data_IF_892670540349
#
_entry.id   IF_892670540349
#
_cell.length_a   1.000
_cell.length_b   1.000
_cell.length_c   1.000
_cell.angle_alpha   90.00
_cell.angle_beta   90.00
_cell.angle_gamma   90.00
#
_symmetry.space_group_name_H-M   'P 1'
#
loop_
_entity.id
_entity.type
_entity.pdbx_description
1 polymer ?
#
# COMPACT_ATOMS: atom_id res chain seq x y z
N UNK A 1 -0.78 -20.81 -0.20
CA UNK A 1 -1.28 -20.11 -1.24
C UNK A 1 -2.22 -19.61 -0.56
N UNK A 2 -2.81 -18.76 0.41
CA UNK A 2 -4.40 -18.60 0.65
C UNK A 2 -5.24 -18.00 -0.45
N UNK A 3 -6.20 -17.93 -1.00
CA UNK A 3 -6.38 -17.80 -1.96
C UNK A 3 -7.40 -16.35 -1.86
N UNK A 4 -8.20 -16.69 -0.59
CA UNK A 4 -8.81 -15.48 0.27
C UNK A 4 -8.16 -14.50 0.30
N UNK A 5 -6.85 -14.90 1.23
CA UNK A 5 -5.81 -13.41 1.38
C UNK A 5 -5.11 -12.46 0.20
N UNK A 6 -4.93 -13.84 -0.67
CA UNK A 6 -4.56 -12.73 -2.13
C UNK A 6 -5.75 -12.02 -2.77
N UNK A 7 -7.27 -12.33 -2.69
CA UNK A 7 -7.76 -11.91 -3.21
C UNK A 7 -8.00 -10.30 -2.00
N UNK A 8 -7.88 -10.50 -0.82
CA UNK A 8 -8.48 -9.40 -0.01
C UNK A 8 -6.91 -8.30 -0.49
N UNK A 9 -6.15 -8.76 -0.82
CA UNK A 9 -4.76 -7.83 -0.99
C UNK A 9 -4.94 -7.16 -2.35
N UNK A 10 -5.35 -7.80 -3.40
CA UNK A 10 -5.77 -7.71 -4.60
C UNK A 10 -6.91 -6.15 -3.69
N UNK A 11 -7.88 -6.80 -3.64
CA UNK A 11 -8.82 -5.60 -3.40
C UNK A 11 -8.51 -4.28 -2.72
N UNK A 12 -7.85 -4.52 -1.74
CA UNK A 12 -7.17 -3.52 -1.21
C UNK A 12 -6.33 -2.40 -2.06
N UNK A 13 -5.23 -3.29 -3.09
CA UNK A 13 -4.91 -2.66 -3.54
C UNK A 13 -5.57 -1.85 -4.58
N UNK A 14 -6.65 -2.39 -5.09
CA UNK A 14 -7.45 -1.44 -5.85
C UNK A 14 -8.40 -0.34 -5.30
N UNK A 15 -8.64 -0.65 -4.78
CA UNK A 15 -9.09 0.34 -3.48
C UNK A 15 -8.70 1.60 -3.40
N UNK A 16 -7.54 1.01 -2.66
CA UNK A 16 -6.12 2.20 -2.28
C UNK A 16 -6.39 3.07 -3.79
N UNK A 17 -5.87 2.40 -4.98
CA UNK A 17 -5.70 3.88 -6.28
C UNK A 17 -7.04 4.61 -6.67
N UNK A 18 -8.67 3.51 -6.36
CA UNK A 18 -9.80 4.73 -6.44
C UNK A 18 -9.72 6.02 -5.49
N UNK A 19 -9.27 5.15 -4.29
CA UNK A 19 -9.42 6.43 -3.20
C UNK A 19 -8.62 7.87 -3.23
N UNK A 20 -7.22 7.49 -3.72
CA UNK A 20 -6.83 8.66 -4.17
C UNK A 20 -7.26 9.00 -5.61
N UNK A 21 -7.70 8.85 -6.63
CA UNK A 21 -8.36 9.29 -7.86
C UNK A 21 -9.31 9.93 -7.13
N UNK A 22 -10.11 9.31 -6.13
CA UNK A 22 -10.77 10.16 -5.73
C UNK A 22 -10.80 11.47 -4.87
N UNK A 23 -9.56 12.00 -4.02
CA UNK A 23 -8.72 12.35 -3.18
C UNK A 23 -8.63 13.83 -4.77
N UNK A 24 -8.00 13.15 -5.72
CA UNK A 24 -7.44 14.19 -6.65
C UNK A 24 -8.51 14.81 -6.96
N UNK A 25 -9.79 14.27 -7.41
CA UNK A 25 -10.86 14.92 -8.11
C UNK A 25 -11.32 15.97 -6.97
N UNK A 26 -11.39 15.61 -5.62
CA UNK A 26 -12.10 16.95 -4.25
C UNK A 26 -10.97 17.68 -4.55
N UNK A 27 -9.68 17.65 -4.43
CA UNK A 27 -9.32 18.78 -4.63
C UNK A 27 -8.83 19.63 -5.88
N UNK A 28 -9.30 19.02 -7.28
CA UNK A 28 -9.94 19.89 -8.35
C UNK A 28 -10.51 20.59 -8.19
N UNK A 29 -12.29 20.07 -7.77
CA UNK A 29 -13.07 20.66 -7.19
C UNK A 29 -12.87 21.74 -6.07
N UNK A 30 -12.43 21.61 -5.18
CA UNK A 30 -11.91 22.71 -4.33
C UNK A 30 -11.86 23.70 -5.13
N UNK A 31 -10.28 23.95 -5.26
CA UNK A 31 -9.40 24.42 -6.40
C UNK A 31 -10.44 25.62 -7.16
N UNK A 32 -11.66 24.81 -7.93
CA UNK A 32 -12.57 25.64 -8.69
C UNK A 32 -13.89 26.16 -7.85
N UNK A 33 -13.71 26.12 -6.88
CA UNK A 33 -14.79 26.16 -5.77
C UNK A 33 -16.09 25.61 -6.07
N UNK A 34 -16.31 24.63 -6.70
CA UNK A 34 -17.15 22.99 -7.07
C UNK A 34 -17.44 22.69 -5.62
N UNK A 35 -18.64 22.53 -5.31
CA UNK A 35 -19.20 21.39 -4.57
C UNK A 35 -18.96 19.83 -4.71
N UNK A 36 -18.11 19.62 -3.77
CA UNK A 36 -17.52 18.41 -3.70
C UNK A 36 -17.80 17.54 -2.42
N UNK A 37 -19.30 17.63 -2.12
CA UNK A 37 -20.23 16.93 -1.23
C UNK A 37 -20.22 15.59 -1.79
N UNK A 38 -20.67 15.32 -2.52
CA UNK A 38 -20.70 13.61 -3.55
C UNK A 38 -19.20 12.64 -3.44
N UNK A 39 -18.63 13.64 -3.72
CA UNK A 39 -17.62 12.71 -4.29
C UNK A 39 -16.51 12.87 -2.60
N UNK A 40 -17.10 13.54 -1.53
CA UNK A 40 -16.33 13.50 -0.30
C UNK A 40 -17.10 12.61 0.49
N UNK A 41 -18.35 12.27 0.21
CA UNK A 41 -19.14 10.94 0.66
C UNK A 41 -19.03 9.94 0.21
N UNK A 42 -17.90 9.58 -1.03
CA UNK A 42 -18.05 8.22 -1.70
C UNK A 42 -16.56 8.49 -1.44
N UNK A 43 -15.78 8.99 -0.93
CA UNK A 43 -14.10 8.81 -0.22
C UNK A 43 -14.69 8.17 0.86
N UNK A 44 -15.24 8.69 1.98
CA UNK A 44 -15.73 8.36 2.99
C UNK A 44 -16.13 7.09 3.05
N UNK A 45 -17.32 6.42 2.15
CA UNK A 45 -17.65 5.41 2.21
C UNK A 45 -16.71 4.24 1.99
N UNK A 46 -15.27 4.59 0.98
CA UNK A 46 -14.36 3.93 0.55
C UNK A 46 -13.76 3.33 1.48
N UNK A 47 -13.15 4.91 2.64
CA UNK A 47 -12.78 4.37 3.70
C UNK A 47 -12.85 3.79 4.32
N UNK A 48 -14.28 3.65 4.73
CA UNK A 48 -14.82 2.57 5.67
C UNK A 48 -14.75 0.90 5.20
N UNK A 49 -15.21 0.66 3.58
CA UNK A 49 -14.90 -0.70 2.89
C UNK A 49 -13.44 -1.18 3.30
N UNK A 50 -12.55 -0.13 3.16
CA UNK A 50 -10.83 -0.25 3.17
C UNK A 50 -10.82 -0.79 4.63
N UNK A 51 -11.00 -0.23 5.68
CA UNK A 51 -10.85 -0.58 6.52
C UNK A 51 -11.63 -2.11 7.04
N UNK A 52 -12.62 -2.58 6.74
CA UNK A 52 -13.31 -3.45 6.69
C UNK A 52 -12.41 -4.87 5.83
N UNK A 53 -11.47 -4.32 4.80
CA UNK A 53 -10.64 -5.55 4.07
C UNK A 53 -9.54 -5.75 4.92
N UNK A 54 -9.15 -4.32 5.67
CA UNK A 54 -7.84 -4.58 6.29
C UNK A 54 -7.99 -5.19 7.43
N UNK A 55 -9.33 -5.19 8.37
CA UNK A 55 -9.95 -6.01 9.65
C UNK A 55 -9.95 -7.27 8.82
N UNK A 56 -10.39 -8.14 7.93
CA UNK A 56 -10.59 -9.22 7.43
C UNK A 56 -9.25 -9.68 7.11
N UNK A 57 -7.96 -8.86 6.32
CA UNK A 57 -6.65 -9.16 5.97
C UNK A 57 -5.70 -9.07 7.54
N UNK A 58 -6.26 -8.96 8.17
CA UNK A 58 -5.62 -9.15 9.94
C UNK A 58 -6.21 -10.33 10.28
N UNK A 59 -7.14 -10.77 10.37
CA UNK A 59 -7.74 -11.70 11.06
C UNK A 59 -7.61 -13.07 10.07
N UNK A 60 -7.29 -13.05 8.40
CA UNK A 60 -6.45 -13.95 8.32
C UNK A 60 -4.88 -14.12 8.60
N UNK A 61 -4.68 -13.34 9.53
CA UNK A 61 -2.98 -13.44 9.70
C UNK A 61 -1.69 -12.82 8.52
N UNK A 62 -2.81 -11.77 7.59
CA UNK A 62 -1.83 -10.89 6.45
C UNK A 62 -1.29 -10.21 7.14
N UNK A 63 -1.83 -9.82 8.49
CA UNK A 63 -1.28 -8.23 9.24
C UNK A 63 0.49 -8.31 9.19
N UNK A 64 1.46 -7.11 8.74
CA UNK A 64 2.76 -7.43 8.38
C UNK A 64 3.18 -6.86 9.81
N UNK A 65 3.75 -7.53 10.55
CA UNK A 65 4.72 -7.48 11.79
C UNK A 65 5.47 -6.46 11.10
N UNK A 66 5.44 -5.06 11.92
CA UNK A 66 6.09 -3.73 11.70
C UNK A 66 6.99 -4.22 12.39
N UNK A 67 8.56 -3.93 11.70
CA UNK A 67 10.06 -4.26 12.60
C UNK A 67 10.10 -2.83 13.34
N UNK A 68 10.50 -3.52 14.45
CA UNK A 68 11.10 -2.21 15.25
C UNK A 68 12.42 -1.93 14.75
N UNK A 69 12.89 -0.71 14.66
CA UNK A 69 14.12 0.41 14.52
C UNK A 69 15.14 -0.89 14.10
N UNK A 70 15.73 -1.20 15.26
CA UNK A 70 16.73 -2.45 15.24
C UNK A 70 16.74 -3.54 13.83
N UNK A 71 15.71 -4.12 13.57
CA UNK A 71 15.11 -5.18 12.97
C UNK A 71 15.31 -4.27 11.33
N UNK A 72 14.26 -2.95 11.28
CA UNK A 72 14.64 -2.19 10.17
C UNK A 72 16.09 -2.28 9.47
N UNK A 73 16.99 -1.26 10.58
CA UNK A 73 18.38 -1.36 9.72
C UNK A 73 19.20 -2.49 9.87
N UNK A 74 18.39 -3.79 9.93
CA UNK A 74 19.55 -4.71 9.96
C UNK A 74 18.82 -5.12 8.37
N UNK A 75 17.83 -5.05 8.03
CA UNK A 75 17.09 -5.26 6.89
C UNK A 75 17.77 -4.09 5.53
N UNK A 76 17.69 -3.73 5.61
CA UNK A 76 18.09 -1.99 5.09
C UNK A 76 19.80 -2.05 4.72
N UNK A 77 20.45 -2.79 6.09
CA UNK A 77 22.08 -3.07 5.85
C UNK A 77 22.32 -4.75 5.31
N UNK A 78 21.03 -5.72 5.14
CA UNK A 78 21.18 -7.06 4.37
C UNK A 78 21.03 -6.47 2.70
N UNK A 79 20.12 -5.73 2.63
CA UNK A 79 19.69 -5.05 1.19
C UNK A 79 20.79 -4.49 0.72
N UNK A 80 21.37 -3.39 1.29
CA UNK A 80 22.54 -3.08 0.44
C UNK A 80 24.08 -3.74 0.32
N UNK A 81 24.39 -5.02 1.40
CA UNK A 81 25.51 -5.89 1.24
C UNK A 81 24.90 -6.78 0.22
N UNK A 82 23.42 -7.45 -0.21
CA UNK A 82 22.69 -7.95 -1.51
C UNK A 82 23.30 -7.10 -2.98
N UNK A 83 22.87 -5.96 -2.71
CA UNK A 83 22.90 -5.02 -3.91
C UNK A 83 24.79 -4.92 -4.22
N UNK A 84 25.68 -5.10 -3.10
CA UNK A 84 26.99 -4.96 -3.67
C UNK A 84 27.77 -6.64 -4.03
N UNK A 85 27.22 -7.57 -3.33
CA UNK A 85 27.43 -8.50 -3.99
C UNK A 85 26.60 -8.77 -5.24
N UNK A 86 25.71 -8.54 -5.73
CA UNK A 86 25.16 -8.81 -7.05
C UNK A 86 25.74 -8.03 -8.16
N UNK A 87 26.22 -6.75 -7.58
CA UNK A 87 27.48 -5.46 -8.96
C UNK A 87 28.97 -6.29 -8.40
N UNK A 88 29.23 -6.91 -7.77
CA UNK A 88 30.54 -7.98 -7.58
C UNK A 88 30.76 -9.23 -8.37
N UNK A 89 29.34 -9.21 -8.87
CA UNK A 89 29.43 -10.61 -9.65
C UNK A 89 29.13 -10.31 -11.10
N UNK A 90 28.30 -9.33 -11.34
CA UNK A 90 28.40 -8.44 -12.53
C UNK A 90 29.27 -8.12 -13.16
N UNK A 91 30.17 -7.37 -12.65
CA UNK A 91 31.19 -7.11 -12.91
C UNK A 91 32.67 -8.57 -13.29
N UNK A 92 32.24 -9.43 -12.85
CA UNK A 92 33.43 -10.66 -13.39
C UNK A 92 33.04 -11.27 -14.28
N UNK A 93 31.85 -10.89 -15.32
CA UNK A 93 31.70 -11.43 -16.31
C UNK A 93 32.25 -10.30 -18.24
N UNK A 94 33.22 -9.64 -17.65
CA UNK A 94 33.94 -9.06 -19.12
C UNK A 94 35.36 -8.99 -19.13
#
# INVERSE_FOLDING_TARGET
>A
MDNKLNEIRRKIKVLRAEMLNAGDNIRKQVNRDEDCSEAATRLMAMRAAMVGLVAERNRLGGEERLLNVDERLKLDVRAVSRKQLARALDGRGR
#
